data_IF_583069992286
#
_entry.id   IF_583069992286
#
_cell.length_a   1.000
_cell.length_b   1.000
_cell.length_c   1.000
_cell.angle_alpha   90.00
_cell.angle_beta   90.00
_cell.angle_gamma   90.00
#
_symmetry.space_group_name_H-M   'P 1'
#
loop_
_entity.id
_entity.type
_entity.pdbx_description
1 polymer ?
#
# COMPACT_ATOMS: atom_id res chain seq x y z
N UNK A 1 30.34 -2.68 33.73
CA UNK A 1 29.99 -2.91 32.50
C UNK A 1 28.75 -1.95 32.19
N UNK A 2 29.23 -1.62 30.82
CA UNK A 2 28.76 -0.31 30.30
C UNK A 2 27.53 -0.90 29.79
N UNK A 3 26.56 -0.93 29.93
CA UNK A 3 25.33 -0.94 28.96
C UNK A 3 25.59 -0.02 27.82
N UNK A 4 25.52 -0.57 26.81
CA UNK A 4 25.46 0.31 25.55
C UNK A 4 24.31 0.02 25.04
N UNK A 5 23.01 0.83 26.06
CA UNK A 5 21.70 1.07 25.31
C UNK A 5 21.98 1.55 24.46
N UNK A 6 21.38 0.51 23.16
CA UNK A 6 21.49 1.09 21.48
C UNK A 6 20.15 1.90 21.95
N UNK A 7 20.49 2.56 22.03
CA UNK A 7 19.49 3.90 22.00
C UNK A 7 18.68 3.90 20.42
N UNK A 8 17.54 3.07 19.98
CA UNK A 8 16.78 2.92 19.02
C UNK A 8 16.88 4.04 18.12
N UNK A 9 16.54 4.95 17.36
CA UNK A 9 16.39 5.94 16.64
C UNK A 9 14.92 5.98 16.67
N UNK A 10 14.07 6.98 16.67
CA UNK A 10 12.06 7.31 16.83
C UNK A 10 12.23 7.65 15.69
N UNK A 11 10.93 6.69 14.72
CA UNK A 11 11.06 6.78 13.75
C UNK A 11 9.21 7.27 13.82
N UNK A 12 8.48 8.22 12.97
CA UNK A 12 7.50 8.48 12.61
C UNK A 12 6.99 8.13 10.97
N UNK A 13 5.68 7.54 10.71
CA UNK A 13 5.44 7.20 9.68
C UNK A 13 3.91 8.07 9.40
N UNK A 14 4.58 8.91 8.06
CA UNK A 14 3.59 10.00 7.62
C UNK A 14 2.41 8.69 6.47
N UNK A 15 1.51 9.66 6.71
CA UNK A 15 0.47 8.85 6.05
C UNK A 15 0.35 9.81 4.57
N UNK A 16 0.55 9.26 3.64
CA UNK A 16 0.89 10.33 2.41
C UNK A 16 0.37 9.71 0.91
N UNK A 17 -0.44 10.56 0.52
CA UNK A 17 -1.20 10.29 -0.99
C UNK A 17 0.01 9.68 -1.86
N UNK A 18 0.53 8.80 -2.50
CA UNK A 18 1.69 8.39 -3.59
C UNK A 18 1.23 8.69 -5.08
N UNK A 19 0.26 9.12 -5.39
CA UNK A 19 -0.19 9.67 -6.67
C UNK A 19 0.12 11.38 -6.64
N UNK A 20 -0.61 12.30 -5.37
CA UNK A 20 -0.80 13.24 -5.53
C UNK A 20 0.19 14.12 -4.33
N UNK A 21 0.46 13.08 -3.67
CA UNK A 21 1.18 13.86 -2.22
C UNK A 21 0.57 14.37 -1.00
N UNK A 22 -0.45 14.71 -1.40
CA UNK A 22 -1.59 14.75 -0.17
C UNK A 22 -1.13 14.54 1.36
N UNK A 23 -1.01 14.67 2.20
CA UNK A 23 -1.19 14.59 3.80
C UNK A 23 -2.57 14.02 4.05
N UNK A 24 -2.26 13.05 5.15
CA UNK A 24 -3.63 12.39 5.97
C UNK A 24 -3.08 12.50 7.09
N UNK A 25 -4.07 12.51 8.23
CA UNK A 25 -4.01 12.20 9.70
C UNK A 25 -4.15 11.17 9.84
N UNK A 26 -4.73 10.21 9.02
CA UNK A 26 -4.84 8.42 9.45
C UNK A 26 -5.10 7.68 7.96
N UNK A 27 -4.49 6.53 8.19
CA UNK A 27 -4.87 5.48 7.06
C UNK A 27 -5.79 5.69 6.86
N UNK A 28 -7.07 5.13 7.23
CA UNK A 28 -8.26 5.45 7.03
C UNK A 28 -8.63 6.39 6.10
N UNK A 29 -8.18 7.46 5.99
CA UNK A 29 -8.96 8.89 5.55
C UNK A 29 -8.19 9.02 4.25
N UNK A 30 -6.96 7.99 3.86
CA UNK A 30 -5.50 8.25 3.02
C UNK A 30 -6.54 7.25 1.91
N UNK A 31 -7.08 5.78 2.53
CA UNK A 31 -7.47 4.78 1.65
C UNK A 31 -8.72 5.15 1.12
N UNK A 32 -9.78 6.32 1.71
CA UNK A 32 -10.95 7.00 1.18
C UNK A 32 -10.36 7.98 -0.06
N UNK A 33 -9.11 8.43 0.26
CA UNK A 33 -8.81 9.49 -0.59
C UNK A 33 -8.33 8.83 -2.42
N UNK A 34 -7.59 7.88 -1.77
CA UNK A 34 -7.77 6.92 -3.00
C UNK A 34 -8.29 5.64 -3.67
N UNK A 35 -9.31 5.31 -3.08
CA UNK A 35 -10.76 5.26 -3.67
C UNK A 35 -11.23 6.60 -4.57
N UNK A 36 -11.21 7.29 -3.71
CA UNK A 36 -12.57 8.64 -4.50
C UNK A 36 -11.50 9.57 -5.28
N UNK A 37 -10.36 9.71 -5.13
CA UNK A 37 -9.97 10.88 -5.77
C UNK A 37 -9.23 9.92 -7.45
N UNK A 38 -8.16 8.55 -7.11
CA UNK A 38 -7.41 8.31 -8.12
C UNK A 38 -8.06 6.24 -8.30
N UNK A 39 -9.13 6.12 -8.00
CA UNK A 39 -10.14 4.92 -8.08
C UNK A 39 -9.12 3.79 -7.73
N UNK A 40 -8.06 3.92 -6.99
CA UNK A 40 -7.47 3.39 -6.17
C UNK A 40 -8.22 2.17 -5.05
N UNK A 41 -8.62 1.05 -4.93
CA UNK A 41 -9.10 0.09 -4.25
C UNK A 41 -8.30 -0.93 -3.39
N UNK A 42 -8.03 -0.08 -2.06
CA UNK A 42 -7.35 -0.70 -0.83
C UNK A 42 -8.09 -1.22 0.29
N UNK A 43 -7.31 -2.44 0.87
CA UNK A 43 -7.86 -3.10 1.85
C UNK A 43 -7.21 -1.98 3.22
N UNK A 44 -7.99 -1.81 4.80
CA UNK A 44 -7.25 -1.48 5.26
C UNK A 44 -6.57 -2.39 6.21
N UNK A 45 -5.18 -2.16 6.79
CA UNK A 45 -4.25 -2.64 7.75
C UNK A 45 -5.18 -3.13 8.55
N UNK A 46 -5.23 -5.09 8.77
CA UNK A 46 -5.90 -5.61 9.82
C UNK A 46 -5.07 -5.81 11.06
N UNK A 47 -6.29 -4.73 11.72
CA UNK A 47 -6.95 -4.26 13.26
C UNK A 47 -6.27 -5.25 13.94
N UNK A 48 -6.29 -6.67 14.59
CA UNK A 48 -5.83 -7.77 15.01
C UNK A 48 -4.22 -7.72 15.01
N UNK A 49 -3.45 -7.61 14.15
CA UNK A 49 -2.08 -7.32 14.24
C UNK A 49 -1.36 -6.19 14.55
N UNK A 50 -0.57 -6.15 15.56
CA UNK A 50 0.03 -4.86 16.02
C UNK A 50 1.39 -5.04 14.36
N UNK A 51 1.86 -3.41 14.75
CA UNK A 51 3.14 -3.18 13.64
C UNK A 51 4.12 -4.40 14.11
N UNK A 52 4.89 -4.66 13.33
CA UNK A 52 6.45 -5.55 13.69
C UNK A 52 6.97 -5.11 14.38
N UNK A 53 7.78 -5.66 15.18
CA UNK A 53 9.15 -4.95 16.59
C UNK A 53 10.13 -5.18 15.50
N UNK A 54 10.93 -3.36 15.19
CA UNK A 54 11.90 -2.99 14.35
C UNK A 54 13.32 -3.38 15.39
N UNK A 55 14.41 -3.97 14.69
CA UNK A 55 15.44 -3.97 15.76
C UNK A 55 16.25 -2.47 15.78
N UNK A 56 16.04 -1.19 14.21
CA UNK A 56 16.88 -0.17 14.15
C UNK A 56 15.69 0.66 14.61
N UNK A 57 14.37 0.91 14.51
CA UNK A 57 13.61 2.27 14.82
C UNK A 57 12.98 1.51 15.74
N UNK A 58 12.43 2.79 16.73
CA UNK A 58 11.25 3.07 17.86
C UNK A 58 9.76 4.04 17.08
N UNK A 59 8.35 3.05 16.71
CA UNK A 59 7.64 4.04 15.76
C UNK A 59 6.98 5.02 16.86
N UNK A 60 6.84 6.38 16.44
CA UNK A 60 6.09 6.53 17.46
C UNK A 60 4.69 7.13 16.74
N UNK A 61 4.25 7.89 17.42
CA UNK A 61 2.45 8.33 17.53
C UNK A 61 2.52 10.14 16.73
N UNK A 62 3.36 10.87 17.09
CA UNK A 62 3.71 12.13 16.78
C UNK A 62 5.36 12.76 16.44
N UNK A 63 4.96 13.48 15.71
CA UNK A 63 6.28 14.40 15.66
C UNK A 63 6.38 15.14 15.80
N UNK A 64 6.98 14.69 17.04
CA UNK A 64 7.48 15.72 18.22
C UNK A 64 8.87 15.81 18.34
N UNK A 65 9.68 15.13 17.59
CA UNK A 65 11.39 15.29 17.87
C UNK A 65 11.50 15.63 16.41
N UNK A 66 12.50 17.02 16.47
CA UNK A 66 13.18 17.27 15.17
C UNK A 66 14.31 16.33 14.94
N UNK A 67 15.06 14.88 15.90
CA UNK A 67 15.72 13.68 15.35
C UNK A 67 14.77 12.61 15.03
N UNK A 68 13.62 12.84 14.59
CA UNK A 68 13.15 11.61 14.34
C UNK A 68 13.21 11.36 13.20
N UNK A 69 13.38 10.01 12.82
CA UNK A 69 13.54 9.45 11.22
C UNK A 69 12.21 9.74 10.61
N UNK A 70 11.79 10.27 9.35
CA UNK A 70 10.69 10.48 8.74
C UNK A 70 10.45 9.28 7.19
N UNK A 71 9.30 9.13 7.33
CA UNK A 71 9.01 7.60 6.68
C UNK A 71 7.50 7.77 5.53
N UNK A 72 7.63 7.45 4.70
CA UNK A 72 6.01 6.94 4.26
C UNK A 72 5.34 5.75 4.46
N UNK A 73 4.30 5.68 4.89
CA UNK A 73 3.76 4.65 5.14
C UNK A 73 2.97 3.74 3.88
N UNK A 74 2.71 2.54 4.07
CA UNK A 74 1.57 1.98 3.06
C UNK A 74 0.07 2.00 3.74
N UNK A 75 -1.19 2.03 3.38
CA UNK A 75 -2.02 2.47 4.21
C UNK A 75 -2.67 0.90 4.36
N UNK A 76 -2.21 0.29 3.37
CA UNK A 76 -3.02 -1.48 3.60
C UNK A 76 -2.08 -2.15 4.23
N UNK A 77 -0.47 -2.39 4.55
CA UNK A 77 -0.03 -3.45 5.48
C UNK A 77 1.36 -2.35 6.22
N UNK A 78 2.06 -2.85 6.64
CA UNK A 78 3.20 -2.14 8.02
C UNK A 78 4.30 -2.13 6.62
N UNK A 79 4.42 -1.89 5.27
CA UNK A 79 5.44 -1.29 4.77
C UNK A 79 4.93 -0.33 5.12
N UNK A 80 7.24 0.35 4.61
CA UNK A 80 7.50 1.93 5.34
C UNK A 80 9.25 2.39 4.13
N UNK A 81 8.82 3.42 3.28
CA UNK A 81 10.19 3.50 3.11
C UNK A 81 10.07 5.01 2.97
N UNK A 82 11.56 5.43 2.73
CA UNK A 82 11.63 6.79 3.09
C UNK A 82 10.84 7.85 2.59
N UNK A 83 11.14 9.04 2.80
CA UNK A 83 10.03 10.15 1.94
C UNK A 83 10.52 10.29 0.64
N UNK A 84 9.84 9.03 -0.15
CA UNK A 84 9.58 8.80 -1.50
C UNK A 84 8.51 8.31 -1.96
N UNK A 85 7.86 8.83 -2.92
CA UNK A 85 6.65 8.92 -2.90
C UNK A 85 6.32 7.98 -4.35
N UNK A 86 7.59 7.68 -5.11
CA UNK A 86 7.80 6.75 -6.03
C UNK A 86 7.94 5.37 -5.78
N UNK A 87 8.71 4.54 -4.40
CA UNK A 87 9.04 3.99 -3.81
C UNK A 87 7.63 3.39 -3.21
N UNK A 88 6.89 4.10 -2.71
CA UNK A 88 5.57 3.72 -2.23
C UNK A 88 4.40 3.46 -3.27
N UNK A 89 4.52 3.95 -4.18
CA UNK A 89 3.56 3.94 -5.50
C UNK A 89 3.71 2.57 -5.86
N UNK A 90 5.15 2.40 -6.26
CA UNK A 90 5.88 1.24 -6.83
C UNK A 90 5.27 -0.27 -5.86
N UNK A 91 5.63 0.45 -4.35
CA UNK A 91 5.00 -0.96 -3.40
C UNK A 91 3.09 -1.37 -3.79
N UNK A 92 2.29 -0.43 -3.37
CA UNK A 92 1.38 -0.47 -3.69
C UNK A 92 0.82 -1.36 -4.73
N UNK A 93 1.62 -0.64 -6.41
CA UNK A 93 0.71 -1.75 -7.67
C UNK A 93 1.19 -2.96 -7.59
N UNK A 94 2.59 -3.09 -7.08
CA UNK A 94 3.29 -4.40 -6.96
C UNK A 94 2.92 -5.52 -5.75
N UNK A 95 1.94 -5.18 -5.05
CA UNK A 95 1.60 -5.85 -3.83
C UNK A 95 0.41 -5.85 -3.59
N UNK A 96 -0.66 -4.92 -3.70
CA UNK A 96 -2.12 -4.55 -3.76
C UNK A 96 -3.04 -4.66 -4.96
N UNK A 97 -2.28 -4.37 -6.02
CA UNK A 97 -2.76 -4.40 -7.13
C UNK A 97 -2.68 -5.38 -8.17
N UNK A 98 -1.86 -6.31 -7.81
CA UNK A 98 -1.43 -7.12 -8.72
C UNK A 98 -2.62 -7.94 -9.52
N UNK A 99 -4.12 -8.10 -9.19
CA UNK A 99 -4.94 -8.86 -9.43
C UNK A 99 -5.73 -8.91 -10.37
N UNK A 100 -5.25 -7.72 -11.01
CA UNK A 100 -5.79 -7.52 -12.70
C UNK A 100 -5.58 -8.05 -14.17
N UNK A 101 -4.41 -8.86 -14.05
CA UNK A 101 -3.76 -9.29 -15.82
C UNK A 101 -3.94 -11.09 -15.42
N UNK A 102 -4.93 -11.80 -15.05
CA UNK A 102 -5.08 -13.13 -15.88
C UNK A 102 -6.42 -13.34 -16.07
N UNK A 103 -7.03 -13.92 -17.29
CA UNK A 103 -8.01 -14.56 -17.52
C UNK A 103 -9.50 -14.33 -18.28
N UNK A 104 -9.31 -13.10 -19.05
CA UNK A 104 -10.33 -13.29 -19.69
C UNK A 104 -9.46 -13.66 -21.31
N UNK A 105 -9.66 -14.63 -21.27
CA UNK A 105 -9.88 -15.83 -22.83
C UNK A 105 -11.37 -15.53 -23.48
N UNK A 106 -11.35 -14.54 -24.68
CA UNK A 106 -12.73 -14.62 -24.68
C UNK A 106 -13.01 -16.02 -26.15
N UNK A 107 -13.89 -16.59 -25.98
CA UNK A 107 -14.13 -17.59 -26.64
C UNK A 107 -14.77 -16.71 -27.96
N UNK A 108 -13.84 -17.00 -28.73
CA UNK A 108 -14.50 -16.66 -30.36
C UNK A 108 -15.45 -17.71 -30.51
N UNK A 109 -17.07 -17.16 -30.36
CA UNK A 109 -18.02 -17.82 -31.06
C UNK A 109 -17.95 -17.80 -32.22
N UNK A 110 -17.45 -18.92 -33.11
CA UNK A 110 -16.97 -19.21 -34.70
C UNK A 110 -18.56 -19.07 -35.02
N UNK A 111 -19.41 -18.45 -35.79
CA UNK A 111 -20.89 -17.95 -36.27
C UNK A 111 -20.91 -18.68 -37.36
N UNK A 112 -22.27 -19.52 -37.67
CA UNK A 112 -22.98 -20.33 -38.62
C UNK A 112 -21.89 -21.28 -39.80
N UNK A 113 -22.26 -23.07 -39.55
CA UNK A 113 -23.49 -23.15 -40.80
C UNK A 113 -23.72 -24.20 -40.44
N UNK A 114 -25.05 -24.25 -40.47
CA UNK A 114 -26.19 -24.94 -40.97
C UNK A 114 -26.29 -25.28 -42.38
N UNK A 115 -26.20 -26.80 -42.46
CA UNK A 115 -26.18 -27.59 -43.94
C UNK A 115 -27.40 -28.84 -43.03
N UNK A 116 -28.59 -28.40 -44.16
CA UNK A 116 -29.98 -29.01 -44.39
C UNK A 116 -29.07 -30.39 -44.77
N UNK A 117 -29.46 -31.52 -44.64
CA UNK A 117 -29.20 -32.45 -45.90
C UNK A 117 -30.79 -32.87 -45.60
N UNK A 118 -31.81 -32.91 -46.49
CA UNK A 118 -32.59 -33.50 -47.44
C UNK A 118 -32.14 -34.46 -48.08
N UNK A 119 -32.35 -35.96 -48.48
CA UNK A 119 -32.19 -36.86 -49.01
C UNK A 119 -33.07 -37.92 -49.26
#
# INVERSE_FOLDING_TARGET
MVMKNHIRRTAYVDNVCCECGSPYSSPSYLIKHMMEVHQIQLHPRMQSRSRPISTQYEFVKSKSDPHQCLFYGCPSCWFYCPQDLQRLAKHIQDTHLVDLEDGYETPEYEEEKNVVYEH
#
